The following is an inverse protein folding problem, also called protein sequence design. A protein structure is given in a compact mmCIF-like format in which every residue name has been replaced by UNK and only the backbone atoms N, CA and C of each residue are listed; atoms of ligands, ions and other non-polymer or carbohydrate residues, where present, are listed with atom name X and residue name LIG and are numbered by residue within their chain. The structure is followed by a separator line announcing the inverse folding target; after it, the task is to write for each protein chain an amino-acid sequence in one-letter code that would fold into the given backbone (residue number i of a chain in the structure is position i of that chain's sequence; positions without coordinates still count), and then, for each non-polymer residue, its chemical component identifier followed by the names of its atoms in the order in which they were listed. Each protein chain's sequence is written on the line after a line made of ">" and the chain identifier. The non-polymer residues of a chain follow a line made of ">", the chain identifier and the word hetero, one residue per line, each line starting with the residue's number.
data_IF_947370044084
#
_entry.id   IF_947370044084
#
_cell.length_a   1.000
_cell.length_b   1.000
_cell.length_c   1.000
_cell.angle_alpha   90.00
_cell.angle_beta   90.00
_cell.angle_gamma   90.00
#
_symmetry.space_group_name_H-M   'P 1'
#
loop_
_entity.id
_entity.type
_entity.pdbx_description
1 polymer ?
#
# COMPACT_ATOMS: atom_id res chain seq x y z
N UNK A 1 1.79 -25.46 -2.00
CA UNK A 1 0.69 -23.93 -2.33
C UNK A 1 0.16 -23.33 -1.01
N UNK A 2 -0.71 -24.79 -0.59
CA UNK A 2 -1.65 -24.46 0.00
C UNK A 2 -0.89 -23.75 1.65
N UNK A 3 -0.13 -24.41 2.22
CA UNK A 3 0.52 -24.01 3.25
C UNK A 3 1.09 -22.80 3.35
N UNK A 4 1.79 -21.73 2.34
CA UNK A 4 1.67 -20.68 1.75
C UNK A 4 0.76 -20.08 1.71
N UNK A 5 -0.40 -20.11 1.65
CA UNK A 5 -1.40 -19.06 1.68
C UNK A 5 -2.15 -19.17 3.06
N UNK A 6 -2.08 -20.02 3.86
CA UNK A 6 -2.43 -20.10 5.27
C UNK A 6 -1.11 -19.59 6.36
N UNK A 7 -0.52 -19.67 6.00
CA UNK A 7 1.15 -18.72 6.37
C UNK A 7 1.03 -17.01 6.24
N UNK A 8 0.59 -16.90 5.06
CA UNK A 8 0.25 -15.63 4.81
C UNK A 8 -1.21 -14.77 5.46
N UNK A 9 -2.45 -15.90 5.11
CA UNK A 9 -3.36 -15.04 6.26
C UNK A 9 -2.73 -15.33 7.35
N UNK A 10 -2.46 -16.28 8.41
CA UNK A 10 -2.18 -16.18 9.90
C UNK A 10 -1.13 -15.01 10.05
N UNK A 11 -0.53 -14.36 9.42
CA UNK A 11 0.69 -13.46 9.42
C UNK A 11 -0.07 -12.13 9.30
N UNK A 12 -1.18 -11.78 8.64
CA UNK A 12 -2.74 -11.21 8.42
C UNK A 12 -3.27 -10.38 9.79
N UNK A 13 -3.60 -11.86 9.62
CA UNK A 13 -4.73 -12.09 11.31
C UNK A 13 -3.69 -11.64 12.61
N UNK A 14 -2.44 -12.30 12.90
CA UNK A 14 -1.43 -12.10 13.76
C UNK A 14 -1.54 -10.07 13.83
N UNK A 15 -0.78 -9.80 13.22
CA UNK A 15 -0.75 -8.20 13.08
C UNK A 15 -1.82 -7.28 13.09
N UNK A 16 -2.63 -7.74 12.47
CA UNK A 16 -4.20 -6.69 12.37
C UNK A 16 -4.81 -6.92 13.96
N UNK A 17 -5.18 -8.69 14.11
CA UNK A 17 -5.55 -8.66 15.38
C UNK A 17 -4.47 -8.39 16.97
N UNK A 18 -3.70 -8.29 16.67
CA UNK A 18 -3.04 -7.22 17.54
C UNK A 18 -3.00 -5.87 17.23
N UNK A 19 -2.94 -4.98 16.21
CA UNK A 19 -3.26 -3.87 16.53
C UNK A 19 -4.54 -3.60 16.77
N UNK A 20 -5.33 -4.19 16.58
CA UNK A 20 -7.15 -4.42 17.11
C UNK A 20 -7.11 -4.54 18.55
N UNK A 21 -6.91 -5.25 19.14
CA UNK A 21 -6.79 -5.90 20.32
C UNK A 21 -5.83 -4.57 20.96
N UNK A 22 -4.97 -4.30 20.74
CA UNK A 22 -3.91 -3.17 21.46
C UNK A 22 -5.27 -1.75 21.07
N UNK A 23 -5.81 -1.39 20.82
CA UNK A 23 -6.33 -0.45 20.41
C UNK A 23 -8.42 -1.10 20.97
N UNK A 24 -8.45 -1.74 21.53
CA UNK A 24 -9.52 -2.65 22.36
C UNK A 24 -10.77 -2.13 21.06
N UNK A 25 -10.56 -2.86 19.76
CA UNK A 25 -11.24 -3.23 18.56
C UNK A 25 -11.44 -1.43 18.07
N UNK A 26 -11.22 -0.56 18.84
CA UNK A 26 -12.43 0.74 17.84
C UNK A 26 -11.40 0.89 16.75
N UNK A 27 -10.17 0.86 16.19
CA UNK A 27 -9.96 1.22 15.75
C UNK A 27 -8.87 0.14 14.91
N UNK A 28 -8.54 0.43 13.20
CA UNK A 28 -7.33 -0.39 12.35
C UNK A 28 -5.76 0.82 12.01
N UNK A 29 -5.01 0.59 12.26
CA UNK A 29 -3.69 2.03 11.07
C UNK A 29 -4.11 1.18 10.11
N UNK A 30 -4.01 1.91 9.13
CA UNK A 30 -3.88 2.05 7.63
C UNK A 30 -2.06 1.17 7.15
N UNK A 31 -1.39 2.08 8.75
CA UNK A 31 0.17 1.47 8.90
C UNK A 31 0.18 -0.19 9.10
N UNK A 32 -0.76 -0.73 9.89
CA UNK A 32 -0.12 -1.93 10.12
C UNK A 32 -0.76 -3.16 9.13
N UNK A 33 -1.83 -2.24 8.08
CA UNK A 33 -2.30 -2.95 6.87
C UNK A 33 -0.84 -3.05 6.16
N UNK A 34 -0.45 -2.00 5.81
CA UNK A 34 0.73 -1.95 5.01
C UNK A 34 2.01 -2.69 5.54
N UNK A 35 2.33 -2.62 6.57
CA UNK A 35 3.45 -3.86 7.55
C UNK A 35 2.72 -4.79 7.64
N UNK A 36 1.57 -5.18 7.39
CA UNK A 36 1.38 -7.03 7.67
C UNK A 36 2.11 -7.42 6.00
N UNK A 37 1.60 -6.73 4.88
CA UNK A 37 1.86 -7.01 3.48
C UNK A 37 2.89 -6.70 3.18
N UNK A 38 3.72 -6.07 4.08
CA UNK A 38 5.37 -5.77 4.07
C UNK A 38 5.93 -7.29 4.51
N UNK A 39 5.63 -7.12 5.46
CA UNK A 39 6.26 -8.61 6.22
C UNK A 39 6.21 -10.29 5.53
N UNK A 40 4.64 -10.33 4.93
CA UNK A 40 4.34 -11.49 4.35
C UNK A 40 5.30 -11.14 2.74
N UNK A 41 5.73 -9.91 2.59
CA UNK A 41 6.45 -10.10 1.29
C UNK A 41 7.84 -9.84 1.07
N UNK A 42 8.33 -10.18 2.49
CA UNK A 42 9.43 -10.43 2.68
C UNK A 42 9.76 -12.29 2.77
N UNK A 43 8.88 -12.40 3.91
CA UNK A 43 8.99 -14.08 3.71
C UNK A 43 8.45 -14.72 2.70
N UNK A 44 7.90 -14.57 1.77
CA UNK A 44 7.74 -14.79 0.43
C UNK A 44 8.73 -14.68 -0.37
N UNK A 45 9.00 -13.92 -0.52
CA UNK A 45 10.34 -13.23 -1.71
C UNK A 45 11.53 -14.47 -1.35
N UNK A 46 11.92 -14.78 0.19
CA UNK A 46 12.78 -16.14 0.88
C UNK A 46 11.92 -17.38 0.59
N UNK A 47 10.86 -17.94 0.96
CA UNK A 47 10.50 -18.79 0.39
C UNK A 47 10.00 -19.62 -0.72
N UNK A 48 10.09 -18.66 -1.54
CA UNK A 48 10.19 -18.70 -3.00
C UNK A 48 11.23 -18.89 -3.37
N UNK A 49 12.28 -18.13 -3.05
CA UNK A 49 13.62 -18.28 -3.67
C UNK A 49 13.78 -17.18 -5.01
N UNK A 50 12.59 -16.42 -5.11
CA UNK A 50 12.86 -15.82 -6.36
C UNK A 50 13.25 -13.91 -6.23
N UNK A 51 14.64 -14.17 -6.54
CA UNK A 51 15.58 -12.39 -6.19
C UNK A 51 15.50 -12.18 -7.49
N UNK A 52 14.23 -11.67 -8.02
CA UNK A 52 14.81 -11.02 -9.63
C UNK A 52 13.94 -9.44 -9.43
N UNK A 53 13.92 -8.57 -10.63
CA UNK A 53 13.79 -7.00 -10.22
C UNK A 53 12.44 -6.76 -9.46
N UNK A 54 10.97 -7.66 -9.89
CA UNK A 54 10.25 -7.32 -9.68
C UNK A 54 9.98 -7.58 -8.26
N UNK A 55 10.44 -8.79 -7.77
CA UNK A 55 10.02 -9.02 -6.19
C UNK A 55 10.74 -8.04 -5.79
N UNK A 56 12.12 -7.78 -5.40
CA UNK A 56 13.35 -6.69 -4.55
C UNK A 56 12.53 -5.70 -4.64
N UNK A 57 11.89 -5.12 -5.84
CA UNK A 57 11.30 -3.85 -6.10
C UNK A 57 10.13 -3.88 -5.29
N UNK A 58 9.17 -4.79 -5.44
CA UNK A 58 7.99 -4.59 -4.80
C UNK A 58 8.05 -4.48 -3.10
N UNK A 59 8.70 -5.37 -2.74
CA UNK A 59 9.10 -5.15 -1.43
C UNK A 59 9.54 -3.72 -1.09
N UNK A 60 10.68 -3.60 -1.71
CA UNK A 60 11.48 -2.15 -1.74
C UNK A 60 10.50 -1.02 -1.53
N UNK A 61 9.28 -1.18 -2.29
CA UNK A 61 8.19 -0.23 -2.60
C UNK A 61 7.45 -0.42 -1.40
N UNK A 62 7.10 -1.40 -0.46
CA UNK A 62 5.88 -1.83 0.32
C UNK A 62 6.94 -1.22 1.56
N UNK A 63 8.10 -1.45 1.82
CA UNK A 63 9.06 -0.60 3.01
C UNK A 63 8.61 0.80 3.09
N UNK A 64 9.54 1.02 1.69
CA UNK A 64 9.08 2.75 1.77
C UNK A 64 7.53 3.58 1.58
N UNK A 65 6.90 2.72 1.32
CA UNK A 65 5.36 3.16 1.25
C UNK A 65 5.22 2.82 3.19
N UNK A 66 5.37 2.20 3.94
CA UNK A 66 5.21 1.48 4.88
C UNK A 66 5.67 2.77 6.37
N UNK A 67 7.22 3.02 5.72
CA UNK A 67 8.07 3.51 6.50
C UNK A 67 7.35 5.37 6.35
N UNK A 68 7.16 5.54 5.02
CA UNK A 68 6.46 6.86 4.85
C UNK A 68 5.01 7.10 5.67
N UNK A 69 4.39 5.81 5.10
CA UNK A 69 2.56 5.94 6.74
C UNK A 69 2.86 5.88 8.18
N UNK A 70 4.14 5.43 8.74
CA UNK A 70 4.67 5.13 9.27
C UNK A 70 5.02 6.79 10.14
N UNK A 71 5.79 7.55 9.35
CA UNK A 71 6.13 8.79 9.60
C UNK A 71 5.14 9.31 9.24
N UNK A 72 3.85 9.66 8.56
CA UNK A 72 3.17 10.25 8.83
C UNK A 72 2.10 10.36 10.07
N UNK A 73 1.73 9.32 10.83
CA UNK A 73 0.77 9.01 11.28
C UNK A 73 1.61 9.73 12.79
N UNK A 74 3.04 9.94 12.61
CA UNK A 74 3.99 10.53 13.88
C UNK A 74 3.63 11.85 14.02
N UNK A 75 3.80 12.38 12.72
CA UNK A 75 3.99 13.76 12.28
C UNK A 75 2.37 14.78 12.18
N UNK A 76 1.21 13.71 12.14
CA UNK A 76 0.07 14.71 11.68
C UNK A 76 -0.34 13.97 12.84
N UNK A 77 -1.57 12.71 12.34
CA UNK A 77 -2.53 12.11 13.12
C UNK A 77 -2.17 10.57 12.30
N UNK A 78 -3.15 9.88 13.22
CA UNK A 78 -2.83 8.32 12.75
C UNK A 78 -3.90 8.20 11.95
N UNK A 79 -3.78 7.62 10.76
CA UNK A 79 -4.30 7.50 9.53
C UNK A 79 -5.00 6.15 10.22
N UNK A 80 -6.70 6.24 10.44
CA UNK A 80 -7.31 5.09 10.94
C UNK A 80 -8.61 4.98 10.08
N UNK A 81 -8.70 3.39 10.36
CA UNK A 81 -10.19 2.78 9.86
C UNK A 81 -10.72 2.51 10.81
N UNK A 82 -12.21 2.93 11.21
CA UNK A 82 -12.86 3.18 12.26
C UNK A 82 -14.23 2.23 11.98
N UNK A 83 -14.68 2.51 10.87
CA UNK A 83 -16.08 1.52 10.33
C UNK A 83 -14.99 0.33 9.35
N UNK A 84 -15.98 -0.84 8.81
CA UNK A 84 -15.81 -1.43 8.01
C UNK A 84 -14.58 -2.35 8.22
N UNK A 85 -13.90 -2.24 9.46
CA UNK A 85 -12.65 -2.97 9.59
C UNK A 85 -12.61 -4.60 9.43
N UNK A 86 -13.67 -5.09 9.14
CA UNK A 86 -13.50 -6.62 8.55
C UNK A 86 -13.50 -6.66 7.17
N UNK A 87 -13.90 -6.01 6.15
CA UNK A 87 -13.85 -5.42 5.47
C UNK A 87 -11.91 -5.11 4.58
N UNK A 88 -11.51 -4.42 5.65
CA UNK A 88 -9.86 -4.01 5.93
C UNK A 88 -8.98 -5.62 5.86
N UNK A 89 -9.48 -6.12 6.72
CA UNK A 89 -8.84 -6.74 7.31
C UNK A 89 -8.40 -7.94 5.65
N UNK A 90 -9.99 -8.46 5.17
CA UNK A 90 -10.22 -9.38 3.91
C UNK A 90 -8.73 -8.32 3.25
N UNK A 91 -9.10 -7.39 2.68
CA UNK A 91 -8.41 -6.77 1.62
C UNK A 91 -6.89 -6.79 2.00
N UNK A 92 -6.43 -6.98 3.23
CA UNK A 92 -5.09 -6.77 3.79
C UNK A 92 -4.37 -8.74 3.44
N UNK A 93 -5.48 -9.48 3.78
CA UNK A 93 -5.26 -10.71 3.22
C UNK A 93 -5.19 -10.87 1.94
N UNK A 94 -6.11 -10.09 1.08
CA UNK A 94 -6.70 -10.85 -0.68
C UNK A 94 -5.24 -10.29 -0.84
N UNK A 95 -4.34 -8.72 -0.17
CA UNK A 95 -3.24 -8.26 -0.90
C UNK A 95 -2.20 -8.61 -0.91
N UNK A 96 -2.21 -9.36 0.59
CA UNK A 96 -0.79 -10.25 0.75
C UNK A 96 -1.06 -11.72 -0.24
N UNK A 97 -1.64 -12.53 -0.32
CA UNK A 97 -2.00 -12.87 -1.17
C UNK A 97 -1.88 -12.83 -2.74
N UNK A 98 -2.23 -11.97 -3.20
CA UNK A 98 -1.21 -11.26 -4.53
C UNK A 98 0.10 -11.15 -4.48
N UNK A 99 0.67 -10.38 -3.73
CA UNK A 99 2.23 -10.37 -3.38
C UNK A 99 2.57 -11.59 -3.69
N UNK A 100 2.35 -12.38 -2.63
CA UNK A 100 2.40 -14.26 -3.07
C UNK A 100 2.49 -14.56 -4.20
N UNK A 101 1.30 -14.38 -5.15
CA UNK A 101 1.06 -14.48 -6.28
C UNK A 101 2.32 -13.70 -7.45
N UNK A 102 2.56 -12.12 -7.29
CA UNK A 102 3.31 -11.77 -7.96
C UNK A 102 4.84 -12.14 -7.97
N UNK A 103 5.35 -12.40 -6.50
CA UNK A 103 6.66 -13.29 -6.76
C UNK A 103 6.79 -14.67 -7.57
N UNK A 104 5.75 -15.48 -6.77
CA UNK A 104 5.73 -16.96 -8.06
C UNK A 104 5.90 -16.29 -9.55
N UNK A 105 4.87 -15.50 -10.16
CA UNK A 105 5.10 -15.29 -11.38
C UNK A 105 5.87 -13.76 -12.20
N UNK A 106 6.53 -13.05 -11.02
CA UNK A 106 7.42 -12.47 -11.89
C UNK A 106 8.45 -12.91 -13.17
N UNK A 107 8.89 -14.07 -13.39
CA UNK A 107 9.77 -14.41 -13.89
C UNK A 107 8.96 -14.58 -15.84
N UNK A 108 7.81 -14.27 -15.66
CA UNK A 108 6.85 -14.46 -17.08
C UNK A 108 6.26 -12.99 -17.38
N UNK A 109 6.84 -11.94 -17.33
CA UNK A 109 6.56 -10.68 -17.63
C UNK A 109 6.91 -10.75 -18.97
N UNK A 110 6.09 -9.92 -19.59
CA UNK A 110 6.05 -10.21 -21.62
C UNK A 110 6.88 -8.98 -21.87
N UNK A 111 7.44 -8.26 -20.66
CA UNK A 111 8.16 -7.29 -20.99
C UNK A 111 8.47 -6.80 -19.79
N UNK A 112 9.81 -6.52 -19.47
CA UNK A 112 10.73 -6.33 -18.17
C UNK A 112 10.56 -4.45 -18.39
N UNK A 113 10.35 -3.49 -19.68
CA UNK A 113 10.61 -2.42 -19.50
C UNK A 113 9.73 -1.85 -18.58
N UNK A 114 8.56 -1.92 -18.81
CA UNK A 114 7.10 -1.42 -18.03
C UNK A 114 7.24 -1.45 -15.92
N UNK A 115 7.93 -2.93 -15.58
CA UNK A 115 8.12 -2.41 -14.29
C UNK A 115 9.53 -1.45 -13.87
N UNK A 116 9.98 -1.06 -14.91
CA UNK A 116 10.62 0.23 -14.98
C UNK A 116 10.18 1.86 -14.16
N UNK A 117 9.62 1.76 -15.35
CA UNK A 117 8.49 2.71 -14.90
C UNK A 117 8.02 3.20 -13.48
N UNK A 118 7.13 1.98 -13.65
CA UNK A 118 6.69 1.83 -12.30
C UNK A 118 7.37 2.86 -10.70
N UNK A 119 8.69 2.60 -10.62
CA UNK A 119 9.63 3.67 -9.92
C UNK A 119 9.08 5.33 -9.68
N UNK A 120 9.65 5.67 -10.95
CA UNK A 120 9.15 6.90 -11.61
C UNK A 120 7.76 7.34 -10.57
N UNK A 121 6.85 6.50 -11.21
CA UNK A 121 5.45 6.75 -10.45
C UNK A 121 5.02 5.98 -9.15
N UNK A 122 6.04 6.19 -8.26
CA UNK A 122 5.94 5.63 -6.91
C UNK A 122 6.51 7.12 -6.48
N UNK A 123 7.62 7.34 -6.78
CA UNK A 123 8.03 8.61 -6.41
C UNK A 123 7.38 9.81 -6.45
N UNK A 124 6.51 10.18 -7.58
CA UNK A 124 5.72 10.95 -7.83
C UNK A 124 4.40 10.99 -6.81
N UNK A 125 4.05 9.85 -6.66
CA UNK A 125 3.08 9.55 -5.38
C UNK A 125 3.48 9.58 -4.23
N UNK A 126 4.79 9.07 -3.43
CA UNK A 126 5.69 9.55 -2.83
C UNK A 126 5.68 11.24 -1.89
N UNK A 127 6.25 11.92 -3.02
CA UNK A 127 6.40 13.19 -2.64
C UNK A 127 5.18 13.77 -2.74
N UNK A 128 4.06 13.28 -3.32
CA UNK A 128 2.76 14.04 -2.85
C UNK A 128 2.00 13.92 -2.05
N UNK A 129 2.90 12.60 -1.02
CA UNK A 129 2.02 12.67 0.04
C UNK A 129 3.14 12.85 1.44
N UNK A 130 4.38 13.37 1.07
CA UNK A 130 5.04 14.17 1.82
C UNK A 130 5.00 15.41 1.96
N UNK A 131 4.38 15.97 0.51
CA UNK A 131 4.11 16.94 0.71
C UNK A 131 2.32 17.86 1.41
N UNK A 132 2.14 16.89 1.28
CA UNK A 132 0.80 16.62 2.28
C UNK A 132 0.92 17.11 3.64
N UNK A 133 2.32 16.49 4.51
CA UNK A 133 2.71 16.68 5.78
C UNK A 133 2.99 18.57 5.87
N UNK A 134 2.97 19.51 4.64
CA UNK A 134 3.22 20.82 5.18
C UNK A 134 2.22 21.43 5.49
N UNK A 135 1.97 23.17 5.90
CA UNK A 135 1.25 23.73 6.26
C UNK A 135 0.37 24.66 4.49
N UNK A 136 -0.84 24.78 4.65
CA UNK A 136 -1.25 25.18 3.44
C UNK A 136 -0.27 26.46 3.39
N UNK A 137 0.06 27.18 4.18
CA UNK A 137 0.79 28.61 3.60
C UNK A 137 2.27 28.10 3.06
N UNK A 138 2.94 26.75 3.57
CA UNK A 138 3.93 26.58 2.65
C UNK A 138 3.48 26.43 1.70
N UNK A 139 2.92 25.30 1.17
CA UNK A 139 2.44 24.52 0.45
C UNK A 139 1.79 25.34 -0.98
N UNK A 140 1.32 26.84 -0.69
CA UNK A 140 0.76 27.91 -1.54
C UNK A 140 1.98 28.52 -1.88
N UNK A 141 2.93 28.82 -1.54
CA UNK A 141 5.00 29.13 -2.04
C UNK A 141 4.78 28.20 -3.44
N UNK A 142 4.88 27.01 -3.01
CA UNK A 142 5.08 25.98 -4.57
C UNK A 142 4.23 25.83 -5.27
N UNK A 143 4.48 26.86 -6.59
CA UNK A 143 3.49 26.73 -7.12
C UNK A 143 2.97 25.79 -8.26
N UNK A 144 3.82 24.38 -8.22
CA UNK A 144 2.88 23.48 -9.01
C UNK A 144 2.00 22.57 -7.91
N UNK A 145 2.10 22.92 -6.47
CA UNK A 145 1.12 22.21 -6.39
C UNK A 145 0.31 22.37 -5.68
N UNK A 146 0.02 24.26 -5.92
CA UNK A 146 -1.33 24.62 -5.31
C UNK A 146 -3.04 24.63 -5.98
N UNK A 147 -2.74 23.63 -6.81
CA UNK A 147 -3.99 22.97 -7.34
C UNK A 147 -4.67 21.59 -6.95
N UNK A 148 -3.43 21.08 -6.32
CA UNK A 148 -3.56 19.86 -5.54
C UNK A 148 -4.51 19.84 -3.92
N UNK A 149 -5.75 19.54 -4.18
CA UNK A 149 -7.02 20.06 -3.02
C UNK A 149 -6.39 18.57 -1.98
N UNK A 150 -6.35 17.83 -2.41
CA UNK A 150 -5.56 16.44 -1.34
C UNK A 150 -4.64 15.84 -1.63
N UNK A 151 -3.40 16.27 -1.35
CA UNK A 151 -2.17 15.65 -1.60
C UNK A 151 -1.81 14.20 -0.84
N UNK A 152 -2.10 14.15 -0.16
CA UNK A 152 -2.44 12.76 0.67
C UNK A 152 -2.80 11.74 0.08
N UNK A 153 -4.45 12.40 -0.72
CA UNK A 153 -5.09 10.66 -1.09
C UNK A 153 -4.58 10.52 -2.53
N UNK A 154 -4.24 11.93 -3.21
CA UNK A 154 -3.46 11.70 -4.34
C UNK A 154 -2.51 11.26 -4.92
N UNK A 155 -1.50 11.20 -3.77
CA UNK A 155 -0.20 10.61 -3.48
C UNK A 155 -0.60 9.51 -3.44
N UNK A 156 -1.18 8.45 -2.11
CA UNK A 156 -1.63 7.43 -1.94
C UNK A 156 -2.20 6.16 -3.39
N UNK A 157 -3.01 7.36 -4.17
CA UNK A 157 -3.74 6.73 -5.17
C UNK A 157 -2.53 6.74 -6.21
N UNK A 158 -1.80 7.07 -6.38
CA UNK A 158 -0.42 7.10 -7.37
C UNK A 158 0.30 6.12 -6.98
N UNK A 159 0.68 5.68 -5.70
CA UNK A 159 1.81 4.53 -5.44
C UNK A 159 0.72 3.40 -5.68
N UNK A 160 -0.84 3.43 -5.36
CA UNK A 160 -1.16 1.81 -6.22
C UNK A 160 -1.29 1.98 -7.27
N UNK A 161 -1.30 3.02 -8.15
CA UNK A 161 -1.28 2.86 -9.52
C UNK A 161 0.36 2.26 -9.59
N UNK A 162 1.32 2.66 -9.51
CA UNK A 162 2.73 2.11 -9.08
C UNK A 162 2.56 0.48 -9.03
N UNK A 163 2.03 0.11 -8.08
CA UNK A 163 2.26 -1.29 -7.87
C UNK A 163 1.24 -1.90 -8.93
N UNK A 164 -0.31 -1.75 -10.04
CA UNK A 164 -0.25 -2.12 -11.22
C UNK A 164 0.73 -1.99 -11.78
N UNK A 165 1.72 -1.21 -12.25
CA UNK A 165 2.25 -0.50 -13.36
C UNK A 165 3.39 -1.93 -13.64
N UNK A 166 3.13 -2.23 -12.45
CA UNK A 166 4.65 -3.05 -12.10
C UNK A 166 4.47 -4.66 -12.38
N UNK A 167 2.95 -4.64 -12.75
CA UNK A 167 2.76 -6.35 -12.67
C UNK A 167 1.58 -5.82 -14.48
N UNK A 168 1.33 -5.17 -14.57
CA UNK A 168 0.71 -4.95 -15.70
C UNK A 168 0.76 -5.77 -17.13
N UNK A 169 1.89 -6.23 -17.42
CA UNK A 169 2.43 -7.50 -18.59
C UNK A 169 2.73 -8.66 -17.93
N UNK A 170 2.54 -8.68 -16.87
CA UNK A 170 2.54 -10.20 -16.21
C UNK A 170 0.71 -10.86 -16.35
N UNK A 171 0.91 -12.24 -16.92
CA UNK A 171 -0.31 -13.19 -17.11
C UNK A 171 -1.53 -12.60 -16.08
N UNK A 172 -1.83 -12.34 -15.40
CA UNK A 172 -2.26 -11.94 -14.34
C UNK A 172 -2.89 -10.53 -14.12
N UNK A 173 -2.14 -9.51 -14.49
CA UNK A 173 -2.15 -8.30 -14.58
C UNK A 173 -4.01 -8.00 -14.20
N UNK A 174 -5.00 -8.56 -14.59
CA UNK A 174 -6.31 -7.94 -14.62
C UNK A 174 -6.57 -8.45 -13.45
N UNK A 175 -6.42 -9.38 -12.20
CA UNK A 175 -6.56 -9.61 -11.23
C UNK A 175 -5.57 -8.77 -10.28
N UNK A 176 -4.62 -8.22 -10.37
CA UNK A 176 -3.86 -6.91 -9.73
C UNK A 176 -4.97 -5.31 -9.86
N UNK A 177 -4.96 -5.52 -11.22
CA UNK A 177 -5.49 -3.95 -11.49
C UNK A 177 -7.24 -4.20 -10.90
N UNK A 178 -7.90 -5.54 -10.60
CA UNK A 178 -9.57 -5.35 -9.92
C UNK A 178 -9.26 -5.38 -8.60
N UNK A 179 -8.12 -5.72 -8.03
CA UNK A 179 -7.75 -5.74 -6.25
C UNK A 179 -7.43 -4.51 -5.77
N UNK A 180 -6.36 -3.65 -6.42
CA UNK A 180 -5.72 -2.43 -6.79
C UNK A 180 -7.00 -1.57 -6.70
N UNK A 181 -7.79 -1.35 -7.37
CA UNK A 181 -9.30 -0.63 -7.94
C UNK A 181 -10.24 -0.70 -6.70
N UNK A 182 -10.28 -2.09 -6.01
CA UNK A 182 -11.19 -2.05 -5.01
C UNK A 182 -10.27 -1.38 -3.84
N UNK A 183 -9.55 -1.64 -3.63
CA UNK A 183 -8.49 -0.83 -2.64
C UNK A 183 -7.95 0.48 -2.65
N UNK A 184 -8.27 1.23 -3.57
CA UNK A 184 -8.93 2.44 -4.24
C UNK A 184 -10.33 2.83 -3.53
N UNK A 185 -11.42 2.25 -4.06
CA UNK A 185 -12.31 2.37 -3.78
C UNK A 185 -12.73 2.23 -2.16
N UNK A 186 -12.32 1.72 -1.39
CA UNK A 186 -12.38 1.37 -0.35
C UNK A 186 -11.75 2.44 0.49
N UNK A 187 -10.32 2.90 0.07
CA UNK A 187 -9.49 4.23 0.77
C UNK A 187 -10.48 5.44 0.68
N UNK A 188 -10.84 5.24 -0.57
CA UNK A 188 -11.66 6.83 -0.58
C UNK A 188 -13.30 6.20 0.00
N UNK A 189 -13.83 6.16 0.44
CA UNK A 189 -15.23 4.88 1.05
C UNK A 189 -14.90 5.46 2.72
N UNK A 190 -13.88 5.12 3.03
CA UNK A 190 -13.65 5.23 4.36
C UNK A 190 -12.90 6.51 4.70
N UNK A 191 -12.80 7.31 3.64
CA UNK A 191 -11.82 8.81 3.82
C UNK A 191 -10.47 8.61 4.48
N UNK A 192 -10.12 7.57 4.50
CA UNK A 192 -8.98 7.50 5.28
C UNK A 192 -7.92 8.78 5.89
N UNK A 193 -7.82 9.23 4.56
CA UNK A 193 -6.89 10.36 4.48
C UNK A 193 -7.62 11.87 3.97
N UNK A 194 -8.89 11.27 4.16
CA UNK A 194 -9.62 13.24 4.09
C UNK A 194 -8.96 13.73 5.94
N UNK A 195 -8.01 14.74 5.79
CA UNK A 195 -8.27 15.37 6.98
C UNK A 195 -9.62 16.06 7.65
N UNK A 196 -10.06 15.58 8.71
CA UNK A 196 -11.32 16.03 9.45
C UNK A 196 -10.54 17.41 9.91
N UNK A 197 -10.92 18.11 9.36
CA UNK A 197 -10.98 20.04 10.09
C UNK A 197 -10.94 20.21 11.28
N UNK A 198 -9.50 20.27 11.06
CA UNK A 198 -9.21 20.62 13.01
C UNK A 198 -10.56 21.84 12.86
N UNK A 199 -11.45 21.80 14.05
CA UNK A 199 -12.60 22.54 14.66
C UNK A 199 -11.38 22.39 16.02
#
# INVERSE_FOLDING_TARGET
>A
MIIYILINIAIVLLILGFDLYRHRFRQLKFSSILLSVLINSMIDIFAINQFNFITMFTVTLFMIWTLLQIYLNFKLYPFVISDQKFIAIILAIVISLLQFITDKSSTQSVYMSIPYLSPTIFIIGAILLFVGTFKIDEVERLSLFRKIKRPMTTGTIIIILSLISTMILTPFWYVFLIIYSLLIGFILWQGVFFIKDKK
#
